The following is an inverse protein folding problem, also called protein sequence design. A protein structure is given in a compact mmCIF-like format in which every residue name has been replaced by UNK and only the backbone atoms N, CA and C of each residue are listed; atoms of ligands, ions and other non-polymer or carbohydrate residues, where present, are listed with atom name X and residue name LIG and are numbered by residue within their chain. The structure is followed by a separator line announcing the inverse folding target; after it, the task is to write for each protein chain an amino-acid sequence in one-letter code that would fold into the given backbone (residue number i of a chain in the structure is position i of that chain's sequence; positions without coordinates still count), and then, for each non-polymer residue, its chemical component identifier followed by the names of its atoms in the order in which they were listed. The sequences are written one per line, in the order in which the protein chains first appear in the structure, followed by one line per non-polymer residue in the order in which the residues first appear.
data_IF_885977990886
#
_entry.id   IF_885977990886
#
_cell.length_a   1.000
_cell.length_b   1.000
_cell.length_c   1.000
_cell.angle_alpha   90.00
_cell.angle_beta   90.00
_cell.angle_gamma   90.00
#
_symmetry.space_group_name_H-M   'P 1'
#
loop_
_entity.id
_entity.type
_entity.pdbx_description
1 polymer ?
#
# COMPACT_ATOMS: atom_id res chain seq x y z
N UNK A 1 27.59 -22.52 -144.44
CA UNK A 1 28.34 -22.41 -145.60
C UNK A 1 28.39 -21.08 -146.31
N UNK A 2 29.00 -20.23 -145.96
CA UNK A 2 29.32 -18.90 -146.30
C UNK A 2 29.96 -18.77 -147.67
N UNK A 3 29.44 -17.98 -148.38
CA UNK A 3 29.47 -17.70 -149.79
C UNK A 3 30.55 -16.32 -149.72
N UNK A 4 31.83 -17.11 -150.05
CA UNK A 4 33.38 -16.38 -150.02
C UNK A 4 33.57 -15.10 -151.27
N UNK A 5 33.44 -14.43 -151.31
CA UNK A 5 33.35 -13.48 -152.37
C UNK A 5 35.23 -12.77 -152.42
N UNK A 6 36.05 -12.43 -153.82
CA UNK A 6 36.93 -12.26 -154.01
C UNK A 6 37.23 -11.11 -154.24
N UNK A 7 37.99 -9.73 -153.36
CA UNK A 7 38.06 -8.76 -153.89
C UNK A 7 38.86 -8.48 -155.49
N UNK A 8 38.49 -7.75 -156.06
CA UNK A 8 38.90 -7.85 -157.83
C UNK A 8 40.31 -6.68 -157.75
N UNK A 9 40.62 -6.02 -156.23
CA UNK A 9 41.20 -5.13 -156.02
C UNK A 9 42.76 -6.01 -156.18
N UNK A 10 43.03 -6.47 -155.01
CA UNK A 10 43.64 -6.86 -153.73
C UNK A 10 43.68 -8.21 -153.68
N UNK A 11 42.72 -9.25 -154.33
CA UNK A 11 42.47 -10.97 -154.46
C UNK A 11 42.45 -11.36 -152.81
N UNK A 12 42.43 -10.49 -151.65
CA UNK A 12 41.94 -10.74 -150.29
C UNK A 12 40.14 -11.77 -150.50
N UNK A 13 40.12 -13.17 -149.94
CA UNK A 13 39.36 -13.34 -149.39
C UNK A 13 38.69 -12.98 -148.21
N UNK A 14 37.14 -12.80 -148.65
CA UNK A 14 36.38 -12.20 -146.97
C UNK A 14 34.95 -12.93 -147.23
N UNK A 15 34.48 -13.12 -146.06
CA UNK A 15 33.21 -13.78 -145.87
C UNK A 15 32.55 -12.31 -145.58
N UNK A 16 30.89 -12.48 -146.34
CA UNK A 16 30.72 -10.98 -146.02
C UNK A 16 29.56 -11.43 -144.69
N UNK A 17 29.50 -12.52 -144.41
CA UNK A 17 29.21 -12.51 -142.95
C UNK A 17 29.86 -11.85 -141.91
N UNK A 18 31.19 -11.64 -142.10
CA UNK A 18 32.11 -10.65 -140.81
C UNK A 18 32.08 -9.31 -141.17
N UNK A 19 31.82 -9.08 -142.19
CA UNK A 19 32.13 -7.42 -142.30
C UNK A 19 30.65 -6.80 -141.79
N UNK A 20 29.32 -7.68 -142.26
CA UNK A 20 28.07 -7.27 -141.42
C UNK A 20 27.65 -7.37 -139.66
N UNK A 21 28.83 -8.71 -139.19
CA UNK A 21 28.16 -9.19 -138.16
C UNK A 21 29.25 -7.71 -137.29
N UNK A 22 30.81 -6.92 -137.90
CA UNK A 22 30.90 -6.20 -137.21
C UNK A 22 30.14 -4.35 -137.00
N UNK A 23 29.67 -4.44 -138.14
CA UNK A 23 28.71 -2.90 -137.86
C UNK A 23 27.79 -3.57 -136.96
N UNK A 24 27.26 -4.93 -136.82
CA UNK A 24 25.92 -5.09 -135.77
C UNK A 24 26.51 -4.92 -135.35
N UNK A 25 27.59 -5.29 -134.40
CA UNK A 25 28.69 -5.09 -133.42
C UNK A 25 28.77 -3.70 -132.86
N UNK A 26 29.19 -2.56 -133.93
CA UNK A 26 29.60 -1.42 -133.58
C UNK A 26 28.48 -0.28 -133.19
N UNK A 27 27.13 -1.05 -133.75
CA UNK A 27 25.79 -0.25 -133.56
C UNK A 27 25.10 -0.77 -132.35
N UNK A 28 25.57 -2.17 -131.95
CA UNK A 28 25.10 -2.95 -130.45
C UNK A 28 26.00 -2.02 -129.86
N UNK A 29 27.53 -1.80 -129.63
CA UNK A 29 28.52 -0.87 -128.58
C UNK A 29 28.02 0.75 -128.55
N UNK A 30 27.55 1.18 -129.69
CA UNK A 30 27.23 3.00 -129.35
C UNK A 30 25.85 2.58 -128.83
N UNK A 31 24.72 1.64 -128.82
CA UNK A 31 23.51 1.63 -128.54
C UNK A 31 23.63 1.31 -126.93
N UNK A 32 24.83 0.40 -126.32
CA UNK A 32 25.34 0.09 -125.23
C UNK A 32 25.72 1.48 -124.21
N UNK A 33 26.46 2.10 -125.25
CA UNK A 33 27.65 3.11 -124.55
C UNK A 33 26.50 4.21 -124.55
N UNK A 34 25.57 4.38 -124.99
CA UNK A 34 24.67 5.67 -124.87
C UNK A 34 23.83 5.15 -123.87
N UNK A 35 23.03 3.77 -123.47
CA UNK A 35 22.47 4.09 -122.58
C UNK A 35 23.39 3.60 -121.05
N UNK A 36 24.53 3.46 -120.91
CA UNK A 36 25.48 3.45 -119.83
C UNK A 36 25.58 4.81 -119.25
N UNK A 37 25.55 5.83 -120.72
CA UNK A 37 26.35 7.35 -120.49
C UNK A 37 24.32 7.88 -119.75
N UNK A 38 23.36 7.41 -120.39
CA UNK A 38 22.12 7.93 -119.82
C UNK A 38 22.02 7.66 -118.56
N UNK A 39 22.08 6.10 -117.89
CA UNK A 39 22.21 5.60 -116.76
C UNK A 39 22.98 6.26 -116.02
N UNK A 40 23.92 6.11 -116.05
CA UNK A 40 25.27 6.99 -115.33
C UNK A 40 24.80 8.76 -114.58
N UNK A 41 23.94 9.30 -116.11
CA UNK A 41 23.66 10.83 -115.96
C UNK A 41 22.30 10.84 -114.94
N UNK A 42 21.47 9.76 -114.99
CA UNK A 42 20.62 8.72 -113.93
C UNK A 42 20.89 8.92 -112.57
N UNK A 43 21.66 8.00 -112.42
CA UNK A 43 22.65 7.56 -111.48
C UNK A 43 23.11 8.94 -110.56
N UNK A 44 23.41 9.78 -111.00
CA UNK A 44 24.20 11.03 -110.61
C UNK A 44 23.38 12.24 -110.23
N UNK A 45 22.07 12.49 -110.95
CA UNK A 45 21.19 13.42 -110.57
C UNK A 45 20.23 12.63 -109.47
N UNK A 46 20.06 11.09 -109.42
CA UNK A 46 19.76 10.59 -107.87
C UNK A 46 20.19 10.60 -106.90
N UNK A 47 21.22 10.30 -107.14
CA UNK A 47 22.42 10.77 -105.80
C UNK A 47 22.60 12.71 -105.27
N UNK A 48 22.55 13.37 -106.56
CA UNK A 48 22.39 14.19 -105.86
C UNK A 48 20.97 15.08 -105.43
N UNK A 49 19.57 14.33 -105.68
CA UNK A 49 18.49 14.79 -105.10
C UNK A 49 18.53 13.88 -103.52
N UNK A 50 18.85 12.55 -103.48
CA UNK A 50 19.33 12.10 -102.22
C UNK A 50 20.00 12.72 -101.15
N UNK A 51 21.14 13.32 -101.90
CA UNK A 51 22.04 13.77 -100.81
C UNK A 51 21.45 15.37 -100.71
N UNK A 52 20.34 16.38 -101.26
CA UNK A 52 19.70 17.50 -101.13
C UNK A 52 18.66 16.68 -100.16
N UNK A 53 17.92 16.01 -100.28
CA UNK A 53 17.28 15.71 -99.36
C UNK A 53 17.52 14.97 -97.83
N UNK A 54 18.76 14.56 -97.37
CA UNK A 54 19.28 13.94 -96.54
C UNK A 54 19.60 15.86 -95.88
N UNK A 55 20.52 16.50 -96.56
CA UNK A 55 20.23 18.00 -95.81
C UNK A 55 19.61 18.65 -95.61
N UNK A 56 18.11 18.71 -96.22
CA UNK A 56 16.80 19.26 -95.60
C UNK A 56 16.43 18.54 -94.90
N UNK A 57 16.33 17.21 -94.52
CA UNK A 57 15.75 16.76 -93.31
C UNK A 57 17.09 16.37 -91.81
N UNK A 58 18.12 16.54 -92.03
CA UNK A 58 19.16 16.82 -91.15
C UNK A 58 18.86 18.56 -90.31
N UNK A 59 18.79 19.26 -91.49
CA UNK A 59 18.03 20.58 -91.14
C UNK A 59 17.17 20.73 -90.20
N UNK A 60 16.13 20.05 -90.52
CA UNK A 60 14.67 20.01 -90.33
C UNK A 60 15.00 19.43 -88.51
N UNK A 61 15.77 17.93 -88.30
CA UNK A 61 16.04 17.38 -86.99
C UNK A 61 16.65 18.10 -86.40
N UNK A 62 17.28 19.20 -86.56
CA UNK A 62 18.68 20.26 -86.13
C UNK A 62 17.71 21.10 -85.13
N UNK A 63 16.65 21.96 -86.33
CA UNK A 63 15.95 22.35 -85.61
C UNK A 63 14.66 21.97 -84.66
N UNK A 64 14.12 20.91 -84.87
CA UNK A 64 13.05 20.13 -83.78
C UNK A 64 13.94 19.48 -82.46
N UNK A 65 15.28 19.20 -83.09
CA UNK A 65 15.89 19.36 -81.49
C UNK A 65 16.23 20.62 -80.32
N UNK A 66 16.51 21.56 -81.58
CA UNK A 66 16.48 23.20 -80.40
C UNK A 66 15.07 23.36 -80.09
N UNK A 67 14.06 23.20 -80.87
CA UNK A 67 12.51 23.18 -80.25
C UNK A 67 12.48 22.44 -78.67
N UNK A 68 12.60 21.40 -78.70
CA UNK A 68 12.52 20.43 -77.75
C UNK A 68 13.35 20.90 -76.99
N UNK A 69 14.53 20.98 -76.36
CA UNK A 69 15.64 21.27 -75.84
C UNK A 69 15.25 23.16 -75.13
N UNK A 70 14.48 23.73 -75.88
CA UNK A 70 13.74 25.33 -75.49
C UNK A 70 13.08 24.83 -74.35
N UNK A 71 11.63 24.02 -75.03
CA UNK A 71 10.61 23.62 -74.17
C UNK A 71 10.80 22.66 -72.92
N UNK A 72 11.96 21.93 -73.22
CA UNK A 72 12.27 21.28 -71.61
C UNK A 72 13.11 22.34 -70.71
N UNK A 73 13.78 23.51 -71.16
CA UNK A 73 14.35 24.43 -70.48
C UNK A 73 12.88 25.52 -69.56
N UNK A 74 11.82 25.87 -70.45
CA UNK A 74 10.79 26.22 -70.19
C UNK A 74 10.05 25.72 -69.07
N UNK A 75 9.95 24.78 -69.59
CA UNK A 75 9.17 23.35 -68.21
C UNK A 75 10.15 23.39 -67.14
N UNK A 76 10.80 23.28 -67.42
CA UNK A 76 11.52 23.19 -66.22
C UNK A 76 11.82 24.12 -65.36
N UNK A 77 11.80 25.72 -65.71
CA UNK A 77 11.66 26.88 -64.80
C UNK A 77 10.35 26.92 -64.73
N UNK A 78 9.30 26.50 -65.58
CA UNK A 78 7.74 26.79 -64.72
C UNK A 78 7.84 25.91 -63.60
N UNK A 79 8.03 24.58 -63.74
CA UNK A 79 7.68 23.36 -61.94
C UNK A 79 8.67 24.59 -61.12
N UNK A 80 9.61 24.78 -61.31
CA UNK A 80 10.57 25.07 -60.68
C UNK A 80 10.22 26.25 -59.76
N UNK A 81 9.59 26.97 -60.58
CA UNK A 81 9.07 28.45 -60.12
C UNK A 81 7.52 28.19 -59.09
N UNK A 82 6.69 26.88 -59.95
CA UNK A 82 5.45 26.56 -59.51
C UNK A 82 5.85 26.44 -57.61
N UNK A 83 7.05 25.18 -57.37
CA UNK A 83 7.20 24.46 -56.69
C UNK A 83 8.46 25.61 -55.46
N UNK A 84 8.94 26.50 -56.02
CA UNK A 84 9.43 27.47 -54.72
C UNK A 84 8.03 28.74 -54.44
N UNK A 85 7.18 28.65 -55.10
CA UNK A 85 5.33 29.34 -54.48
C UNK A 85 5.02 28.25 -53.60
N UNK A 86 4.73 27.03 -53.77
CA UNK A 86 3.91 25.97 -53.10
C UNK A 86 5.09 26.05 -52.09
N UNK A 87 6.41 26.02 -51.78
CA UNK A 87 6.59 25.79 -50.68
C UNK A 87 6.81 26.81 -49.69
N UNK A 88 6.76 28.46 -50.26
CA UNK A 88 6.42 29.81 -49.20
C UNK A 88 5.37 29.90 -49.23
N UNK A 89 4.28 29.45 -50.00
CA UNK A 89 2.93 29.25 -49.25
C UNK A 89 2.75 28.00 -47.90
N UNK A 90 3.36 27.01 -47.98
CA UNK A 90 2.96 25.84 -47.32
C UNK A 90 4.07 26.52 -45.84
N UNK A 91 5.19 27.02 -45.96
CA UNK A 91 5.97 28.14 -44.84
C UNK A 91 4.72 28.97 -43.86
N UNK A 92 4.21 29.58 -45.08
CA UNK A 92 3.76 30.70 -44.23
C UNK A 92 2.31 30.01 -43.37
N UNK A 93 1.62 29.52 -44.20
CA UNK A 93 0.46 28.49 -43.21
C UNK A 93 1.61 27.93 -42.29
N UNK A 94 2.39 27.36 -42.11
CA UNK A 94 2.98 26.54 -41.55
C UNK A 94 3.65 27.53 -40.02
N UNK A 95 3.88 28.90 -40.33
CA UNK A 95 4.08 29.84 -39.29
C UNK A 95 2.74 30.46 -38.81
N UNK A 96 1.76 30.38 -39.39
CA UNK A 96 0.31 31.22 -39.28
C UNK A 96 -0.21 30.17 -37.94
N UNK A 97 0.01 28.66 -38.43
CA UNK A 97 -0.92 27.47 -37.46
C UNK A 97 -0.17 27.80 -35.90
N UNK A 98 1.62 27.39 -36.41
CA UNK A 98 2.38 27.67 -35.08
C UNK A 98 1.95 28.62 -34.27
N UNK A 99 1.84 30.16 -34.87
CA UNK A 99 1.33 31.53 -33.91
C UNK A 99 -0.09 31.10 -33.74
N UNK A 100 -0.75 30.51 -34.21
CA UNK A 100 -2.31 30.30 -33.24
C UNK A 100 -2.30 29.00 -32.62
N UNK A 101 -1.61 28.53 -32.44
CA UNK A 101 -1.51 27.33 -31.53
C UNK A 101 -0.89 27.71 -30.35
N UNK A 102 0.02 28.45 -30.34
CA UNK A 102 0.87 29.03 -29.51
C UNK A 102 0.07 30.15 -28.36
N UNK A 103 -0.86 30.74 -29.11
CA UNK A 103 -1.82 31.66 -28.73
C UNK A 103 -2.78 31.02 -27.97
N UNK A 104 -3.22 29.88 -28.76
CA UNK A 104 -4.09 29.46 -27.90
C UNK A 104 -3.60 28.37 -26.53
N UNK A 105 -2.30 27.76 -26.82
CA UNK A 105 -1.44 26.91 -25.15
C UNK A 105 -1.73 28.06 -24.58
N UNK A 106 -0.88 29.42 -24.65
CA UNK A 106 -0.87 30.83 -23.86
C UNK A 106 -2.22 31.01 -23.16
N UNK A 107 -2.97 31.29 -23.85
CA UNK A 107 -4.50 31.73 -23.56
C UNK A 107 -5.26 30.67 -22.17
N UNK A 108 -5.15 28.96 -22.86
CA UNK A 108 -5.36 28.26 -22.08
C UNK A 108 -4.95 27.80 -20.73
N UNK A 109 -3.09 28.19 -20.80
CA UNK A 109 -2.55 28.01 -19.51
C UNK A 109 -2.75 28.89 -18.49
N UNK A 110 -2.75 30.33 -19.40
CA UNK A 110 -3.18 31.51 -18.61
C UNK A 110 -4.64 31.07 -17.76
N UNK A 111 -5.54 30.53 -18.34
CA UNK A 111 -6.86 30.47 -17.49
C UNK A 111 -6.71 29.31 -16.34
N UNK A 112 -6.09 28.17 -17.12
CA UNK A 112 -5.72 26.96 -15.99
C UNK A 112 -4.92 27.55 -14.74
N UNK A 113 -3.62 28.50 -15.16
CA UNK A 113 -3.03 29.23 -13.76
C UNK A 113 -4.15 30.25 -12.96
N UNK A 114 -5.08 31.26 -13.38
CA UNK A 114 -5.71 31.90 -12.85
C UNK A 114 -7.08 30.85 -11.97
N UNK A 115 -7.24 29.73 -12.81
CA UNK A 115 -8.67 28.73 -11.97
C UNK A 115 -7.82 28.43 -11.15
N UNK A 116 -6.18 27.68 -11.00
CA UNK A 116 -5.67 27.32 -9.62
C UNK A 116 -5.30 27.85 -8.87
N UNK A 117 -5.02 29.48 -9.11
CA UNK A 117 -5.20 30.45 -8.34
C UNK A 117 -5.40 31.10 -7.14
N UNK A 118 -7.17 31.26 -7.98
CA UNK A 118 -8.17 30.97 -7.62
C UNK A 118 -8.62 30.21 -6.47
N UNK A 119 -8.72 29.02 -6.82
CA UNK A 119 -9.11 28.00 -5.95
C UNK A 119 -7.81 27.79 -4.59
N UNK A 120 -6.43 28.07 -4.56
CA UNK A 120 -5.67 27.96 -4.07
C UNK A 120 -5.83 29.18 -2.86
N UNK A 121 -6.38 30.36 -3.62
CA UNK A 121 -6.88 31.48 -2.59
C UNK A 121 -8.08 31.30 -1.73
N UNK A 122 -9.15 30.64 -2.34
CA UNK A 122 -10.66 29.92 -1.82
C UNK A 122 -9.91 29.45 -0.79
N UNK A 123 -9.57 28.73 -0.84
CA UNK A 123 -8.99 27.25 0.18
C UNK A 123 -8.19 27.57 1.21
N UNK A 124 -7.44 28.52 1.23
CA UNK A 124 -6.47 29.45 2.05
C UNK A 124 -7.58 30.18 3.08
N UNK A 125 -8.48 30.87 2.45
CA UNK A 125 -9.03 31.66 2.97
C UNK A 125 -10.06 31.03 3.60
N UNK A 126 -10.96 29.70 3.04
CA UNK A 126 -11.58 28.52 3.95
C UNK A 126 -10.76 28.00 5.60
N UNK A 127 -9.91 28.00 5.37
CA UNK A 127 -8.67 27.64 6.24
C UNK A 127 -8.20 28.25 7.24
N UNK A 128 -8.19 29.72 6.74
CA UNK A 128 -8.30 31.02 7.58
C UNK A 128 -9.50 31.18 8.85
N UNK A 129 -10.51 31.25 7.94
CA UNK A 129 -11.58 30.92 8.73
C UNK A 129 -12.04 29.65 9.48
N UNK A 130 -11.78 28.54 9.48
CA UNK A 130 -12.01 27.41 10.02
C UNK A 130 -10.64 27.50 11.54
N UNK A 131 -9.65 28.32 11.02
CA UNK A 131 -8.97 28.41 11.81
C UNK A 131 -9.10 29.26 13.55
N UNK A 132 -9.40 30.52 12.66
CA UNK A 132 -10.16 31.21 13.60
C UNK A 132 -11.04 31.01 14.40
N UNK A 133 -12.53 29.73 13.49
CA UNK A 133 -13.25 29.36 14.62
C UNK A 133 -12.94 28.24 15.35
N UNK A 134 -11.78 27.49 15.05
CA UNK A 134 -11.25 27.00 15.82
C UNK A 134 -10.70 27.52 17.27
N UNK A 135 -9.66 28.60 16.78
CA UNK A 135 -9.32 29.47 17.85
C UNK A 135 -10.24 30.26 18.78
N UNK A 136 -11.64 30.55 18.08
CA UNK A 136 -12.40 31.12 19.30
C UNK A 136 -12.83 29.96 19.92
N UNK A 137 -13.61 28.93 19.51
CA UNK A 137 -14.11 27.56 20.66
C UNK A 137 -13.20 27.22 21.66
N UNK A 138 -11.86 27.39 21.08
CA UNK A 138 -10.47 27.18 21.94
C UNK A 138 -10.35 28.05 23.17
N UNK A 139 -10.82 29.08 22.80
CA UNK A 139 -10.91 30.50 23.84
C UNK A 139 -12.23 30.23 24.85
N UNK A 140 -13.17 30.07 24.06
CA UNK A 140 -14.37 30.08 24.76
C UNK A 140 -14.33 28.58 25.80
N UNK A 141 -14.07 27.49 25.40
CA UNK A 141 -13.47 26.02 26.43
C UNK A 141 -12.31 26.65 27.07
N UNK A 142 -11.48 27.26 26.99
CA UNK A 142 -10.86 27.77 28.32
C UNK A 142 -11.37 28.45 29.66
N UNK A 143 -12.13 29.60 28.96
CA UNK A 143 -13.01 30.55 29.47
C UNK A 143 -14.38 29.61 30.59
N UNK A 144 -14.57 28.89 29.98
CA UNK A 144 -15.96 28.14 30.58
C UNK A 144 -15.14 26.88 31.91
N UNK A 145 -13.79 26.27 31.35
CA UNK A 145 -13.57 25.58 32.00
C UNK A 145 -12.98 26.62 33.13
N UNK A 146 -12.36 27.83 33.15
CA UNK A 146 -11.91 28.44 34.33
C UNK A 146 -12.85 29.15 35.12
N UNK A 147 -14.41 29.45 34.29
CA UNK A 147 -15.49 29.45 35.29
C UNK A 147 -16.39 28.41 36.08
N UNK A 148 -15.60 27.41 35.66
CA UNK A 148 -16.12 25.75 36.46
C UNK A 148 -15.30 25.60 37.37
N UNK A 149 -13.77 26.34 37.20
CA UNK A 149 -13.06 26.26 38.33
C UNK A 149 -13.11 27.02 39.51
N UNK A 150 -13.51 28.40 39.20
CA UNK A 150 -13.91 29.26 39.92
C UNK A 150 -15.31 29.16 41.17
N UNK A 151 -16.20 28.01 40.09
CA UNK A 151 -17.13 28.03 40.76
C UNK A 151 -17.61 26.51 41.41
N UNK A 152 -16.34 26.02 41.52
CA UNK A 152 -15.83 24.72 41.89
C UNK A 152 -15.32 25.29 43.78
N UNK A 153 -14.12 26.07 43.67
CA UNK A 153 -13.64 26.77 44.56
C UNK A 153 -14.54 27.67 45.49
N UNK A 154 -15.38 28.42 44.83
CA UNK A 154 -16.67 29.20 45.91
C UNK A 154 -17.72 28.32 46.47
N UNK A 155 -17.98 27.18 45.73
CA UNK A 155 -18.54 25.80 46.51
C UNK A 155 -18.17 25.12 47.54
N UNK A 156 -16.85 25.18 46.93
CA UNK A 156 -16.01 24.64 48.68
C UNK A 156 -16.14 25.12 49.88
N UNK A 157 -15.94 26.62 49.65
CA UNK A 157 -15.40 27.44 50.73
C UNK A 157 -17.15 27.75 50.89
N UNK A 158 -17.53 27.83 50.48
CA UNK A 158 -19.24 27.72 50.89
C UNK A 158 -19.58 26.28 51.59
N UNK A 159 -19.28 25.25 51.52
CA UNK A 159 -19.38 24.29 52.14
C UNK A 159 -18.66 24.13 53.64
N UNK A 160 -17.56 24.87 53.57
CA UNK A 160 -16.56 24.69 54.37
C UNK A 160 -17.13 25.97 55.95
N UNK A 161 -17.66 26.90 55.41
CA UNK A 161 -18.37 27.81 55.86
C UNK A 161 -19.80 27.24 56.63
N UNK A 162 -20.54 26.46 55.70
CA UNK A 162 -21.72 25.76 56.39
C UNK A 162 -21.51 24.75 57.30
N UNK A 163 -20.41 23.98 57.01
CA UNK A 163 -19.59 23.22 58.04
C UNK A 163 -19.35 23.86 59.76
N UNK A 164 -18.40 25.05 59.27
CA UNK A 164 -18.20 25.72 60.31
C UNK A 164 -19.04 26.14 61.47
N UNK A 165 -20.29 26.60 60.52
CA UNK A 165 -21.61 27.11 61.27
C UNK A 165 -22.01 26.31 61.76
N UNK A 166 -22.50 24.77 61.05
CA UNK A 166 -22.93 23.66 61.55
C UNK A 166 -22.52 23.09 62.80
N UNK A 167 -20.75 23.02 62.74
CA UNK A 167 -19.80 22.93 63.99
C UNK A 167 -20.29 23.67 65.13
N UNK A 168 -20.25 25.06 65.06
CA UNK A 168 -20.65 26.18 65.83
C UNK A 168 -21.93 25.74 66.59
N UNK A 169 -23.20 25.76 65.91
CA UNK A 169 -24.43 25.06 66.38
C UNK A 169 -24.26 23.98 67.41
N UNK A 170 -23.48 22.64 66.78
CA UNK A 170 -23.39 21.79 67.82
C UNK A 170 -22.66 21.79 68.61
N UNK A 171 -22.01 22.29 68.89
CA UNK A 171 -20.76 22.96 70.46
C UNK A 171 -21.87 23.70 71.02
N UNK A 172 -22.64 24.50 70.62
CA UNK A 172 -23.72 25.25 71.35
C UNK A 172 -24.79 24.47 71.88
N UNK A 173 -24.93 23.76 71.50
CA UNK A 173 -26.27 22.56 71.54
C UNK A 173 -25.55 21.30 72.48
N UNK A 174 -24.53 21.44 72.30
CA UNK A 174 -23.17 20.50 73.41
C UNK A 174 -23.28 21.32 74.82
N UNK A 175 -23.13 22.19 74.87
CA UNK A 175 -22.74 23.22 75.93
C UNK A 175 -24.31 23.39 76.32
N UNK A 176 -25.38 23.33 76.29
CA UNK A 176 -26.86 23.70 76.29
C UNK A 176 -27.03 21.92 77.30
N UNK A 177 -26.84 20.93 76.33
CA UNK A 177 -27.34 19.71 77.00
C UNK A 177 -26.31 19.28 78.22
N UNK A 178 -24.91 19.80 78.11
CA UNK A 178 -24.04 19.46 79.20
C UNK A 178 -24.56 20.43 80.45
N UNK A 179 -24.92 21.79 80.33
CA UNK A 179 -25.08 22.32 81.12
C UNK A 179 -26.72 21.78 82.02
N UNK A 180 -27.88 21.45 81.27
CA UNK A 180 -28.73 21.22 81.62
C UNK A 180 -29.06 19.66 82.07
N UNK A 181 -27.68 18.86 81.56
CA UNK A 181 -27.07 17.21 82.30
C UNK A 181 -26.68 17.58 83.95
N UNK A 182 -25.85 19.15 83.64
CA UNK A 182 -25.15 19.57 84.93
C UNK A 182 -26.34 19.66 85.97
N UNK A 183 -27.77 20.61 85.77
CA UNK A 183 -28.36 20.87 86.46
C UNK A 183 -29.28 19.81 86.78
N UNK A 184 -29.52 18.78 85.86
CA UNK A 184 -30.25 17.73 86.39
C UNK A 184 -29.64 16.64 87.07
N UNK A 185 -28.21 16.56 86.99
CA UNK A 185 -27.12 16.00 88.06
C UNK A 185 -27.09 16.83 89.03
N UNK A 186 -27.51 17.77 89.01
CA UNK A 186 -27.64 18.98 90.78
C UNK A 186 -29.02 18.75 91.29
N UNK A 187 -29.99 18.20 90.82
CA UNK A 187 -31.13 18.06 90.80
C UNK A 187 -31.52 17.12 91.25
N UNK A 188 -30.84 15.60 90.61
CA UNK A 188 -30.68 14.42 90.83
C UNK A 188 -29.94 13.79 92.59
N UNK A 189 -28.90 15.36 92.94
CA UNK A 189 -27.59 15.00 93.70
C UNK A 189 -28.39 15.65 95.18
N UNK A 190 -29.11 16.79 95.06
CA UNK A 190 -30.07 17.14 96.17
C UNK A 190 -31.25 16.47 96.56
N UNK A 191 -31.71 15.73 95.25
CA UNK A 191 -32.73 14.57 95.83
C UNK A 191 -32.41 13.55 96.56
N UNK A 192 -30.75 13.07 95.88
CA UNK A 192 -30.16 11.89 96.37
C UNK A 192 -30.00 12.52 97.91
N UNK A 193 -29.40 13.62 98.07
CA UNK A 193 -29.23 13.96 99.16
C UNK A 193 -30.11 13.57 100.45
N UNK A 194 -31.43 14.13 99.78
CA UNK A 194 -32.53 13.61 101.00
C UNK A 194 -32.84 12.08 100.75
N UNK A 195 -32.42 11.57 99.85
CA UNK A 195 -32.58 10.01 99.63
C UNK A 195 -32.00 9.69 101.12
N UNK A 196 -30.73 10.11 100.70
CA UNK A 196 -29.32 9.46 101.49
C UNK A 196 -29.29 10.12 102.84
N UNK A 197 -30.21 11.23 103.43
CA UNK A 197 -30.07 11.26 104.62
C UNK A 197 -31.48 10.48 105.10
N UNK A 198 -32.21 10.32 104.76
CA UNK A 198 -33.31 9.21 104.68
C UNK A 198 -32.55 7.49 105.26
N UNK A 199 -31.48 7.56 104.14
CA UNK A 199 -31.14 5.60 103.69
C UNK A 199 -29.75 6.19 105.23
N UNK A 200 -29.28 7.32 105.61
CA UNK A 200 -28.81 7.19 106.63
C UNK A 200 -29.28 6.97 108.18
N UNK A 201 -30.23 6.90 108.52
CA UNK A 201 -31.31 6.78 109.55
C UNK A 201 -31.69 4.90 109.40
N UNK A 202 -31.66 4.76 107.63
CA UNK A 202 -32.28 3.53 107.61
C UNK A 202 -30.69 2.19 107.82
N UNK A 203 -29.95 3.15 106.82
CA UNK A 203 -28.72 2.21 106.90
C UNK A 203 -27.73 2.10 108.04
N UNK A 204 -27.89 2.84 109.39
CA UNK A 204 -27.28 2.32 110.50
C UNK A 204 -27.70 0.82 111.27
N UNK A 205 -28.37 0.36 110.13
CA UNK A 205 -29.44 -1.14 111.14
C UNK A 205 -28.41 -2.22 110.12
N UNK A 206 -28.15 -2.36 108.93
CA UNK A 206 -27.94 -3.06 108.04
C UNK A 206 -26.70 -3.46 107.16
N UNK A 207 -25.37 -3.30 107.69
CA UNK A 207 -24.54 -2.87 106.95
C UNK A 207 -22.95 -3.42 107.48
N UNK A 208 -23.32 -4.53 108.18
CA UNK A 208 -22.26 -5.39 108.79
C UNK A 208 -21.79 -6.77 108.02
N UNK A 209 -22.38 -6.69 106.71
CA UNK A 209 -22.36 -7.88 105.84
C UNK A 209 -21.89 -7.56 104.55
N UNK A 210 -21.16 -7.48 103.79
CA UNK A 210 -20.73 -7.55 102.34
C UNK A 210 -19.82 -5.86 101.81
N UNK A 211 -18.74 -6.28 102.65
CA UNK A 211 -17.14 -5.76 102.29
C UNK A 211 -16.31 -7.34 101.29
N UNK A 212 -16.92 -7.45 100.42
CA UNK A 212 -15.78 -7.71 99.22
C UNK A 212 -16.12 -8.94 97.95
N UNK A 213 -15.48 -8.73 97.26
CA UNK A 213 -15.30 -8.93 95.45
C UNK A 213 -16.99 -8.62 94.59
N UNK A 214 -16.82 -8.07 92.95
CA UNK A 214 -15.91 -8.67 92.42
C UNK A 214 -15.76 -7.65 91.41
N UNK A 215 -14.11 -6.96 91.35
CA UNK A 215 -13.70 -6.60 89.57
C UNK A 215 -13.17 -7.94 89.08
N UNK A 216 -14.20 -8.12 87.93
CA UNK A 216 -13.66 -9.11 86.75
C UNK A 216 -13.19 -8.63 85.75
N UNK A 217 -11.99 -7.98 85.73
CA UNK A 217 -10.97 -7.33 84.00
C UNK A 217 -10.98 -8.58 83.40
N UNK A 218 -12.16 -8.53 81.63
CA UNK A 218 -11.28 -9.03 80.68
C UNK A 218 -10.96 -10.10 80.32
N UNK A 219 -11.43 -10.82 79.55
CA UNK A 219 -11.71 -12.23 78.71
C UNK A 219 -10.98 -12.08 77.06
N UNK A 220 -10.75 -10.72 76.99
CA UNK A 220 -10.38 -10.64 75.25
C UNK A 220 -8.77 -10.96 74.71
N UNK A 221 -7.63 -10.82 75.46
CA UNK A 221 -6.39 -11.23 75.21
C UNK A 221 -5.38 -12.45 74.44
N UNK A 222 -6.71 -13.57 75.03
CA UNK A 222 -6.33 -14.80 74.61
C UNK A 222 -6.77 -15.17 72.85
N UNK A 223 -7.63 -14.95 72.07
CA UNK A 223 -8.37 -14.63 70.78
C UNK A 223 -6.76 -13.93 69.42
N UNK A 224 -6.73 -13.07 70.00
CA UNK A 224 -5.67 -12.45 68.81
C UNK A 224 -4.14 -12.81 68.70
N UNK A 225 -3.77 -13.28 69.64
CA UNK A 225 -2.63 -14.25 69.62
C UNK A 225 -2.66 -15.20 68.52
N UNK A 226 -3.69 -16.06 68.05
CA UNK A 226 -3.62 -17.31 66.97
C UNK A 226 -4.01 -16.41 65.72
N UNK A 227 -4.57 -15.44 65.32
CA UNK A 227 -4.66 -14.31 64.81
C UNK A 227 -3.07 -13.82 63.72
N UNK A 228 -2.56 -13.32 64.69
CA UNK A 228 -1.02 -12.89 64.27
C UNK A 228 -0.55 -14.37 64.53
N UNK A 229 -0.29 -15.27 65.03
CA UNK A 229 0.33 -16.96 64.24
C UNK A 229 -0.32 -17.18 63.24
N UNK A 230 -1.20 -16.67 62.30
CA UNK A 230 -1.36 -17.42 61.18
C UNK A 230 -1.05 -16.33 59.85
N UNK A 231 -1.18 -14.90 60.81
CA UNK A 231 -1.03 -14.09 59.59
C UNK A 231 0.70 -14.62 59.19
N UNK A 232 1.67 -14.16 60.25
CA UNK A 232 3.21 -14.22 60.26
C UNK A 232 3.49 -15.73 59.93
N UNK A 233 2.94 -16.60 59.45
CA UNK A 233 3.17 -17.65 58.68
C UNK A 233 2.59 -17.79 57.44
N UNK A 234 1.86 -16.80 56.90
CA UNK A 234 1.23 -16.93 55.89
C UNK A 234 1.84 -15.92 55.13
N UNK A 235 2.76 -14.71 55.69
CA UNK A 235 3.61 -13.69 55.12
C UNK A 235 5.35 -14.67 55.49
N UNK A 236 5.66 -15.43 55.98
CA UNK A 236 6.92 -16.34 55.96
C UNK A 236 6.82 -17.03 54.90
N UNK A 237 5.58 -17.96 54.43
CA UNK A 237 5.68 -19.29 53.42
C UNK A 237 5.01 -18.45 52.21
N UNK A 238 4.67 -17.61 51.93
CA UNK A 238 4.30 -16.67 50.53
C UNK A 238 4.77 -15.18 50.37
N UNK A 239 5.83 -14.91 50.59
CA UNK A 239 6.49 -13.81 50.58
C UNK A 239 6.45 -12.26 49.12
N UNK A 240 6.01 -13.19 48.25
CA UNK A 240 5.77 -12.19 47.00
C UNK A 240 4.09 -11.96 46.99
N UNK A 241 3.00 -12.57 47.95
CA UNK A 241 1.65 -12.60 47.87
C UNK A 241 1.40 -11.05 49.03
N UNK A 242 0.48 -10.82 48.72
CA UNK A 242 0.22 -9.74 50.24
C UNK A 242 -1.02 -9.79 50.86
N UNK A 243 -0.41 -9.72 52.00
CA UNK A 243 -1.12 -10.47 53.24
C UNK A 243 -1.94 -8.99 53.90
N UNK A 244 -3.02 -8.95 53.84
CA UNK A 244 -3.46 -7.65 54.53
C UNK A 244 -4.59 -8.15 55.57
N UNK A 245 -4.73 -7.20 56.70
CA UNK A 245 -5.99 -7.75 57.55
C UNK A 245 -6.81 -6.76 57.41
N UNK A 246 -8.18 -7.21 58.08
CA UNK A 246 -9.35 -6.75 57.71
C UNK A 246 -9.61 -5.66 59.43
N UNK A 247 -9.89 -4.37 58.92
CA UNK A 247 -9.12 -3.19 60.28
C UNK A 247 -10.83 -3.69 61.15
N UNK A 248 -10.40 -3.64 62.38
CA UNK A 248 -11.35 -3.93 63.64
C UNK A 248 -12.57 -3.12 63.81
N UNK A 249 -13.71 -3.37 63.36
CA UNK A 249 -15.36 -2.66 63.27
C UNK A 249 -15.70 -2.56 61.58
N UNK A 250 -14.73 -4.13 60.95
CA UNK A 250 -15.91 -4.02 59.48
C UNK A 250 -15.88 -5.37 59.83
N UNK A 251 -17.32 -5.74 59.86
CA UNK A 251 -17.17 -7.18 59.07
C UNK A 251 -16.87 -7.45 58.28
N UNK A 252 -15.93 -8.75 58.15
CA UNK A 252 -14.77 -9.16 57.20
C UNK A 252 -14.24 -10.67 57.93
N UNK A 253 -13.60 -11.24 57.06
CA UNK A 253 -12.63 -12.67 57.69
C UNK A 253 -11.21 -11.70 58.23
N UNK A 254 -10.49 -12.81 59.09
CA UNK A 254 -9.58 -12.13 59.89
C UNK A 254 -8.52 -11.95 58.83
N UNK A 255 -8.14 -12.80 57.66
CA UNK A 255 -7.23 -12.83 57.03
C UNK A 255 -7.37 -11.90 55.23
N UNK A 256 -6.64 -11.49 54.71
CA UNK A 256 -7.08 -11.77 53.17
C UNK A 256 -5.35 -11.99 52.69
N UNK A 257 -5.36 -13.04 51.75
CA UNK A 257 -3.97 -13.23 51.04
C UNK A 257 -4.25 -12.87 49.53
N UNK A 258 -3.73 -11.80 49.13
CA UNK A 258 -3.64 -11.22 47.77
C UNK A 258 -2.57 -12.14 46.95
N UNK A 259 -2.89 -13.28 46.20
CA UNK A 259 -2.02 -14.38 45.25
C UNK A 259 -1.43 -13.33 44.28
N UNK A 260 0.01 -13.49 44.64
CA UNK A 260 0.67 -12.49 43.04
C UNK A 260 1.12 -13.48 42.09
N UNK A 261 1.50 -13.19 40.80
CA UNK A 261 2.46 -13.97 40.16
C UNK A 261 3.54 -13.47 40.17
N UNK A 262 4.95 -14.68 39.62
CA UNK A 262 6.73 -13.75 39.70
C UNK A 262 6.85 -12.46 39.21
N UNK A 263 5.82 -12.17 38.39
CA UNK A 263 5.66 -10.34 37.56
C UNK A 263 5.04 -9.60 38.56
N UNK A 264 4.46 -9.93 40.41
CA UNK A 264 3.60 -8.92 41.02
C UNK A 264 2.33 -8.73 40.52
N UNK A 265 1.98 -9.33 39.47
CA UNK A 265 0.37 -9.03 39.15
C UNK A 265 -0.68 -10.05 40.74
N UNK A 266 -1.59 -9.75 40.54
CA UNK A 266 -2.59 -9.74 41.15
C UNK A 266 -3.55 -11.15 40.23
N UNK A 267 -3.28 -12.18 41.04
CA UNK A 267 -3.87 -13.55 40.15
C UNK A 267 -5.46 -14.01 40.72
N UNK A 268 -5.72 -13.57 42.26
CA UNK A 268 -6.66 -14.09 42.64
C UNK A 268 -6.55 -14.15 44.11
N UNK A 269 -7.88 -13.79 45.11
CA UNK A 269 -7.68 -13.85 46.72
C UNK A 269 -8.00 -14.49 47.45
N UNK A 270 -7.40 -15.18 48.40
CA UNK A 270 -7.91 -16.17 49.37
C UNK A 270 -8.08 -15.74 50.82
N UNK A 271 -9.47 -16.02 51.56
CA UNK A 271 -9.42 -15.23 52.83
C UNK A 271 -9.90 -16.44 53.70
N UNK A 272 -9.42 -15.92 54.92
CA UNK A 272 -9.24 -17.22 56.15
C UNK A 272 -10.12 -16.21 57.29
N UNK A 273 -10.76 -17.27 57.82
CA UNK A 273 -10.75 -17.37 59.29
C UNK A 273 -10.43 -18.20 60.11
N UNK A 274 -10.15 -17.61 61.62
CA UNK A 274 -9.77 -18.73 62.39
C UNK A 274 -10.79 -18.78 63.39
N UNK A 275 -10.73 -19.48 64.22
CA UNK A 275 -11.74 -19.92 65.30
C UNK A 275 -11.16 -20.92 66.28
N UNK A 276 -11.11 -20.71 67.35
CA UNK A 276 -10.83 -21.06 68.42
C UNK A 276 -11.75 -21.68 69.40
N UNK A 277 -12.76 -22.30 69.23
CA UNK A 277 -13.49 -22.76 70.32
C UNK A 277 -13.77 -24.75 69.67
N UNK A 278 -14.52 -25.33 71.20
CA UNK A 278 -14.46 -26.84 71.32
C UNK A 278 -15.47 -26.93 70.55
N UNK A 279 -16.55 -26.54 70.21
CA UNK A 279 -18.07 -27.31 69.12
C UNK A 279 -18.04 -26.06 67.79
N UNK A 280 -17.67 -26.88 66.44
CA UNK A 280 -17.85 -26.84 65.78
C UNK A 280 -19.12 -25.59 65.23
N UNK A 281 -19.56 -24.65 65.25
CA UNK A 281 -21.13 -24.19 64.04
C UNK A 281 -21.36 -24.01 62.89
N UNK A 282 -22.03 -24.26 62.15
CA UNK A 282 -21.99 -24.18 60.59
C UNK A 282 -22.98 -22.23 60.67
N UNK A 283 -22.95 -21.72 61.12
CA UNK A 283 -23.35 -20.10 60.60
C UNK A 283 -21.62 -19.91 60.85
N UNK A 284 -20.57 -20.34 61.17
CA UNK A 284 -19.31 -19.82 60.61
C UNK A 284 -19.05 -20.24 58.98
N UNK A 285 -19.69 -21.26 58.63
CA UNK A 285 -19.42 -21.30 57.00
C UNK A 285 -20.62 -20.67 56.52
N UNK A 286 -21.65 -19.96 56.77
CA UNK A 286 -22.87 -18.94 56.15
C UNK A 286 -22.59 -17.67 56.45
N UNK A 287 -21.52 -16.80 57.59
CA UNK A 287 -20.49 -15.99 57.92
C UNK A 287 -19.60 -15.69 56.69
N UNK A 288 -18.53 -16.61 56.72
CA UNK A 288 -17.44 -16.88 55.77
C UNK A 288 -17.96 -16.25 54.28
N UNK A 289 -18.85 -17.47 53.82
CA UNK A 289 -19.46 -17.00 52.19
C UNK A 289 -20.02 -15.90 52.09
N UNK A 290 -20.91 -15.11 53.18
CA UNK A 290 -20.94 -13.43 52.80
C UNK A 290 -19.77 -12.99 52.86
N UNK A 291 -18.74 -13.17 53.70
CA UNK A 291 -17.12 -12.25 53.60
C UNK A 291 -16.84 -12.79 52.17
N UNK A 292 -16.84 -13.36 51.74
CA UNK A 292 -16.28 -14.55 50.30
C UNK A 292 -16.73 -13.35 49.11
N UNK A 293 -18.32 -13.15 49.29
CA UNK A 293 -18.93 -12.33 48.22
C UNK A 293 -18.88 -10.86 48.73
N UNK A 294 -18.60 -10.49 49.78
CA UNK A 294 -18.52 -8.96 49.79
C UNK A 294 -17.14 -8.33 49.66
N UNK A 295 -16.14 -9.04 49.84
CA UNK A 295 -14.71 -8.90 49.76
C UNK A 295 -13.58 -9.43 48.23
N UNK A 296 -15.21 -9.92 47.51
CA UNK A 296 -14.71 -10.40 46.12
C UNK A 296 -13.60 -11.36 45.83
N UNK A 297 -13.81 -12.68 47.05
CA UNK A 297 -12.64 -13.65 47.25
C UNK A 297 -12.42 -14.70 46.46
N UNK A 298 -11.84 -15.56 45.84
CA UNK A 298 -12.00 -16.63 45.01
C UNK A 298 -11.92 -17.87 46.13
N UNK A 299 -11.74 -18.07 46.83
CA UNK A 299 -11.21 -19.12 47.99
C UNK A 299 -11.67 -18.50 49.40
N UNK A 300 -12.19 -19.23 50.29
CA UNK A 300 -12.29 -19.13 51.95
C UNK A 300 -11.86 -20.32 52.35
N UNK A 301 -11.17 -20.00 53.31
CA UNK A 301 -10.44 -21.34 54.69
C UNK A 301 -10.83 -21.03 55.42
N UNK A 302 -11.15 -21.84 56.11
CA UNK A 302 -11.75 -21.67 58.02
C UNK A 302 -10.63 -22.39 58.79
N UNK A 303 -10.03 -22.36 59.61
CA UNK A 303 -8.88 -22.74 59.93
C UNK A 303 -9.77 -22.92 61.67
N UNK A 304 -9.67 -24.41 62.24
CA UNK A 304 -10.90 -24.38 63.44
C UNK A 304 -9.52 -25.20 63.93
N UNK A 305 -9.91 -25.49 65.58
CA UNK A 305 -9.42 -26.48 66.48
C UNK A 305 -10.23 -27.80 66.39
N UNK A 306 -11.63 -27.55 66.06
CA UNK A 306 -12.35 -28.77 66.21
C UNK A 306 -12.80 -29.14 64.57
N UNK A 307 -12.94 -30.20 64.16
CA UNK A 307 -13.46 -30.11 63.06
C UNK A 307 -15.02 -30.68 63.09
N UNK A 308 -16.01 -30.41 62.03
CA UNK A 308 -17.02 -30.99 61.98
C UNK A 308 -17.22 -32.29 62.32
N UNK A 309 -18.52 -32.87 63.03
CA UNK A 309 -18.49 -34.26 63.15
C UNK A 309 -18.60 -35.33 61.92
N UNK A 310 -18.81 -35.06 60.67
CA UNK A 310 -18.67 -35.67 59.23
C UNK A 310 -17.13 -35.70 58.50
N UNK A 311 -16.05 -35.16 59.16
CA UNK A 311 -14.87 -34.86 58.76
C UNK A 311 -13.80 -34.85 59.36
N UNK A 312 -12.78 -35.98 59.25
CA UNK A 312 -11.51 -36.39 60.04
C UNK A 312 -10.17 -35.62 60.00
N UNK A 313 -10.35 -34.91 58.52
CA UNK A 313 -9.10 -34.14 57.77
C UNK A 313 -9.79 -32.73 57.14
N UNK A 314 -8.61 -32.51 56.60
CA UNK A 314 -8.67 -30.90 56.02
C UNK A 314 -10.19 -31.08 54.87
N UNK A 315 -11.07 -30.59 54.70
CA UNK A 315 -11.74 -30.70 53.17
C UNK A 315 -12.44 -29.59 52.72
N UNK A 316 -13.61 -29.85 51.58
CA UNK A 316 -13.76 -28.97 51.67
C UNK A 316 -15.58 -29.13 51.75
N UNK A 317 -16.95 -28.32 52.33
CA UNK A 317 -17.73 -28.37 52.80
C UNK A 317 -18.64 -27.02 52.58
N UNK A 318 -19.34 -27.32 51.63
CA UNK A 318 -20.06 -26.32 50.76
C UNK A 318 -19.57 -25.15 49.97
N UNK A 319 -18.09 -24.80 49.84
CA UNK A 319 -17.56 -24.13 48.90
C UNK A 319 -16.48 -23.56 49.93
N UNK A 320 -16.03 -23.68 51.17
CA UNK A 320 -15.80 -23.32 51.73
C UNK A 320 -14.48 -24.43 52.47
N UNK A 321 -13.26 -24.67 52.44
CA UNK A 321 -12.31 -25.15 52.81
C UNK A 321 -11.86 -24.98 54.28
N UNK A 322 -12.39 -26.07 54.80
CA UNK A 322 -12.46 -26.25 56.37
C UNK A 322 -10.72 -27.22 57.17
N UNK A 323 -9.76 -26.54 57.60
CA UNK A 323 -8.69 -27.38 58.20
C UNK A 323 -8.26 -26.95 59.60
N UNK A 324 -7.49 -28.00 59.77
CA UNK A 324 -6.83 -27.67 61.01
C UNK A 324 -5.55 -26.56 60.71
N UNK A 325 -4.96 -25.53 62.09
CA UNK A 325 -3.89 -25.15 61.96
C UNK A 325 -2.72 -25.47 61.23
N UNK A 326 -2.03 -26.54 61.33
CA UNK A 326 -1.50 -27.55 61.04
C UNK A 326 -1.53 -28.30 59.42
N UNK A 327 -2.61 -27.88 58.99
CA UNK A 327 -2.81 -27.83 57.40
C UNK A 327 -2.86 -26.85 56.80
N UNK A 328 -3.43 -25.57 57.06
CA UNK A 328 -3.23 -24.39 56.61
C UNK A 328 -2.34 -23.79 55.48
N UNK A 329 -1.05 -24.42 55.79
CA UNK A 329 0.26 -24.22 54.83
C UNK A 329 0.22 -25.26 53.77
N UNK A 330 -0.38 -26.39 54.03
CA UNK A 330 -0.42 -27.54 52.90
C UNK A 330 -1.44 -27.06 51.75
N UNK A 331 -2.64 -26.60 52.30
CA UNK A 331 -3.62 -26.38 51.97
C UNK A 331 -3.69 -25.19 51.06
N UNK A 332 -2.93 -23.95 51.45
CA UNK A 332 -2.85 -23.01 50.76
C UNK A 332 -2.12 -22.97 49.46
N UNK A 333 -1.08 -23.58 49.73
CA UNK A 333 -0.07 -24.32 48.81
C UNK A 333 -0.83 -24.46 47.39
N UNK A 334 -1.39 -25.48 47.41
CA UNK A 334 -2.53 -26.00 46.35
C UNK A 334 -3.90 -25.59 45.62
N UNK A 335 -4.26 -24.34 46.96
CA UNK A 335 -5.41 -23.46 46.40
C UNK A 335 -4.64 -22.00 45.71
N UNK A 336 -3.64 -22.23 46.06
CA UNK A 336 -2.34 -21.16 45.43
C UNK A 336 -2.15 -20.79 43.93
N UNK A 337 -1.64 -22.86 43.63
CA UNK A 337 -1.56 -23.14 42.42
C UNK A 337 -2.33 -23.20 41.36
N UNK A 338 -3.73 -23.76 41.68
CA UNK A 338 -5.23 -23.85 41.53
C UNK A 338 -5.49 -22.28 40.80
N UNK A 339 -5.21 -21.31 41.55
CA UNK A 339 -5.65 -19.75 41.01
C UNK A 339 -4.96 -19.45 39.96
N UNK A 340 -3.27 -19.57 40.32
CA UNK A 340 -2.30 -19.22 39.17
C UNK A 340 -2.91 -19.81 38.08
N UNK A 341 -3.15 -21.40 37.83
CA UNK A 341 -3.16 -21.91 36.59
C UNK A 341 -4.52 -21.35 35.89
N UNK A 342 -5.55 -21.26 36.71
CA UNK A 342 -6.94 -20.40 36.03
C UNK A 342 -6.61 -18.93 35.40
N UNK A 343 -5.66 -18.43 36.25
CA UNK A 343 -5.77 -17.27 35.58
C UNK A 343 -4.75 -16.82 34.41
N UNK A 344 -3.29 -17.45 34.53
CA UNK A 344 -3.46 -17.61 33.10
C UNK A 344 -3.96 -18.22 31.88
N UNK A 345 -4.51 -19.43 32.22
CA UNK A 345 -5.77 -19.69 31.08
C UNK A 345 -6.60 -19.34 30.46
N UNK A 346 -7.15 -18.01 31.44
CA UNK A 346 -8.06 -16.95 31.39
C UNK A 346 -7.03 -15.76 30.32
N UNK A 347 -6.15 -14.97 31.05
CA UNK A 347 -5.21 -14.26 30.31
C UNK A 347 -4.68 -14.86 29.28
N UNK A 348 -4.56 -15.80 28.36
CA UNK A 348 -4.30 -16.76 27.15
C UNK A 348 -5.39 -16.75 26.15
N UNK A 349 -6.62 -16.81 26.69
CA UNK A 349 -7.65 -16.66 25.87
C UNK A 349 -8.05 -15.27 25.26
N UNK A 350 -7.82 -14.20 26.46
CA UNK A 350 -8.32 -12.67 26.09
C UNK A 350 -6.78 -12.38 24.96
N UNK A 351 -5.63 -12.79 25.47
CA UNK A 351 -4.61 -12.18 24.28
C UNK A 351 -5.09 -12.38 22.74
N UNK A 352 -6.04 -13.39 22.50
CA UNK A 352 -6.15 -14.14 21.42
C UNK A 352 -7.41 -13.27 20.21
N UNK A 353 -8.44 -12.18 20.91
CA UNK A 353 -9.09 -11.80 20.58
C UNK A 353 -8.82 -10.45 20.21
N UNK A 354 -7.67 -9.53 21.40
CA UNK A 354 -7.56 -8.17 20.94
C UNK A 354 -6.52 -8.46 19.09
N UNK A 355 -5.75 -9.72 19.17
CA UNK A 355 -4.67 -9.72 18.10
C UNK A 355 -5.85 -9.65 17.00
N UNK A 356 -7.22 -10.95 16.60
CA UNK A 356 -7.21 -10.74 15.27
C UNK A 356 -7.91 -9.66 15.35
N UNK A 357 -9.21 -8.67 15.95
CA UNK A 357 -9.56 -7.18 15.96
C UNK A 357 -8.67 -6.63 15.53
N UNK A 358 -7.19 -6.28 15.56
CA UNK A 358 -5.89 -5.48 15.11
C UNK A 358 -5.71 -5.83 14.29
N UNK A 359 -5.66 -7.21 13.60
CA UNK A 359 -5.30 -7.26 12.12
C UNK A 359 -6.18 -7.23 11.11
N UNK A 360 -7.64 -7.51 11.92
CA UNK A 360 -8.94 -6.66 10.99
C UNK A 360 -8.70 -5.73 10.37
N UNK A 361 -8.08 -4.51 11.71
CA UNK A 361 -8.54 -3.30 11.62
C UNK A 361 -7.33 -2.55 10.78
N UNK A 362 -6.07 -3.55 10.83
CA UNK A 362 -5.47 -3.48 10.05
C UNK A 362 -5.74 -3.32 8.70
N UNK A 363 -6.08 -4.61 8.39
CA UNK A 363 -6.03 -5.12 6.70
C UNK A 363 -7.83 -4.32 6.04
N UNK A 364 -8.51 -3.53 7.07
CA UNK A 364 -9.31 -2.69 6.37
C UNK A 364 -9.12 -1.11 6.72
N UNK A 365 -7.82 -0.85 6.94
CA UNK A 365 -7.56 0.53 7.29
C UNK A 365 -7.00 1.04 5.75
N UNK A 366 -6.81 2.85 5.69
CA UNK A 366 -6.74 2.99 4.40
C UNK A 366 -4.98 2.92 4.03
N UNK A 367 -4.30 2.59 5.45
CA UNK A 367 -3.08 2.49 5.15
C UNK A 367 -2.58 0.97 4.35
N UNK A 368 -3.56 -0.12 4.62
CA UNK A 368 -3.02 -1.19 3.56
C UNK A 368 -3.59 -0.85 2.51
N UNK A 369 -4.84 0.04 2.03
CA UNK A 369 -5.75 0.02 0.87
C UNK A 369 -4.67 0.83 -0.16
N UNK A 370 -4.22 2.07 1.04
CA UNK A 370 -2.91 2.72 -0.06
C UNK A 370 -1.94 2.50 -0.57
N UNK A 371 -0.79 1.27 0.62
CA UNK A 371 -0.02 0.78 0.10
C UNK A 371 -0.73 -0.78 -0.85
N UNK A 372 -2.02 -1.30 -0.96
CA UNK A 372 -1.57 -2.25 -1.92
C UNK A 372 -2.60 -1.70 -3.25
N UNK A 373 -2.34 -0.06 -3.31
CA UNK A 373 -2.90 0.57 -4.48
C UNK A 373 -1.29 0.75 -4.94
N UNK A 374 -0.69 1.55 -4.34
CA UNK A 374 0.83 1.48 -5.12
C UNK A 374 1.37 0.02 -5.87
N UNK A 375 1.32 -0.88 -4.87
CA UNK A 375 1.92 -2.38 -5.65
C UNK A 375 0.90 -2.89 -7.03
N UNK A 376 -0.15 -2.11 -7.10
CA UNK A 376 -1.50 -2.54 -8.00
C UNK A 376 -0.77 -1.43 -9.51
N UNK A 377 -0.43 -0.01 -8.72
CA UNK A 377 0.06 0.78 -9.82
C UNK A 377 1.61 0.35 -10.47
N UNK A 378 2.41 -0.01 -9.74
CA UNK A 378 3.36 -0.93 -9.66
C UNK A 378 3.26 -1.89 -10.81
N UNK A 379 2.81 -2.52 -10.79
CA UNK A 379 2.06 -4.03 -11.31
C UNK A 379 1.42 -3.79 -12.90
N UNK A 380 0.63 -2.53 -12.75
CA UNK A 380 0.33 -1.57 -14.14
C UNK A 380 1.54 -1.02 -15.11
N UNK A 381 2.34 -0.61 -14.24
CA UNK A 381 3.12 0.15 -15.53
C UNK A 381 3.85 -0.88 -15.50
N UNK A 382 4.21 -1.53 -15.12
CA UNK A 382 5.26 -3.00 -15.59
C UNK A 382 4.87 -3.35 -16.88
N UNK A 383 3.59 -4.46 -16.13
CA UNK A 383 2.83 -4.82 -17.40
C UNK A 383 2.22 -3.74 -18.66
N UNK A 384 2.65 -2.83 -18.59
CA UNK A 384 2.25 -1.64 -19.86
C UNK A 384 3.39 -1.61 -20.35
N UNK A 385 4.79 -1.51 -19.51
CA UNK A 385 5.94 -1.35 -19.83
C UNK A 385 6.79 -2.86 -20.84
N UNK A 386 6.59 -3.82 -20.44
CA UNK A 386 6.73 -4.77 -21.27
C UNK A 386 5.64 -5.30 -22.80
N UNK A 387 4.60 -4.39 -22.54
CA UNK A 387 3.78 -4.41 -23.67
C UNK A 387 4.08 -4.06 -25.10
N UNK A 388 4.58 -2.57 -24.60
CA UNK A 388 5.26 -1.73 -25.56
C UNK A 388 6.74 -1.96 -25.81
N UNK A 389 7.51 -2.69 -25.09
CA UNK A 389 8.64 -3.57 -25.80
C UNK A 389 8.66 -4.33 -26.35
N UNK A 390 7.17 -5.20 -26.40
CA UNK A 390 6.75 -6.35 -27.33
C UNK A 390 6.06 -6.15 -28.41
N UNK A 391 5.22 -4.68 -28.60
CA UNK A 391 5.32 -4.29 -29.47
C UNK A 391 5.74 -3.79 -30.76
N UNK A 392 7.64 -3.12 -29.95
CA UNK A 392 8.35 -2.45 -30.28
C UNK A 392 8.82 -3.40 -31.22
N UNK A 393 9.69 -4.23 -30.46
CA UNK A 393 10.37 -5.68 -30.85
C UNK A 393 9.47 -6.37 -32.39
N UNK A 394 8.27 -6.51 -32.30
CA UNK A 394 7.35 -7.01 -32.94
C UNK A 394 7.60 -6.41 -34.39
N UNK A 395 7.53 -5.13 -34.57
CA UNK A 395 7.67 -3.82 -35.49
C UNK A 395 9.78 -4.37 -36.14
N UNK A 396 10.51 -4.33 -35.12
CA UNK A 396 11.88 -4.41 -35.37
C UNK A 396 11.86 -5.75 -36.25
N UNK A 397 11.35 -6.98 -35.37
CA UNK A 397 11.09 -8.11 -36.10
C UNK A 397 10.75 -8.21 -37.60
N UNK A 398 9.38 -7.42 -37.67
CA UNK A 398 8.47 -7.52 -39.51
C UNK A 398 9.65 -6.23 -39.89
N UNK A 399 10.29 -5.52 -40.23
CA UNK A 399 11.21 -4.72 -40.56
C UNK A 399 12.68 -5.45 -41.14
N UNK A 400 13.10 -6.28 -40.02
CA UNK A 400 14.37 -7.40 -40.24
C UNK A 400 13.72 -8.38 -41.42
N UNK A 401 13.11 -9.20 -40.65
CA UNK A 401 12.42 -10.11 -42.00
C UNK A 401 12.30 -9.27 -43.02
N UNK A 402 11.43 -8.91 -43.59
CA UNK A 402 11.45 -7.73 -45.00
C UNK A 402 12.76 -7.32 -45.65
N UNK A 403 13.41 -7.01 -44.75
CA UNK A 403 15.23 -6.83 -45.05
C UNK A 403 15.72 -8.08 -45.66
N UNK A 404 15.66 -8.91 -44.94
CA UNK A 404 15.99 -10.54 -45.04
C UNK A 404 15.21 -10.85 -46.72
N UNK A 405 13.83 -10.61 -46.69
CA UNK A 405 13.98 -11.11 -47.44
C UNK A 405 14.09 -10.71 -49.12
N UNK A 406 14.37 -9.04 -49.27
CA UNK A 406 14.70 -8.59 -49.96
C UNK A 406 16.15 -9.11 -50.35
N UNK A 407 17.14 -9.25 -49.41
CA UNK A 407 18.28 -9.93 -49.79
C UNK A 407 18.30 -11.50 -50.70
N UNK A 408 17.43 -12.07 -50.09
CA UNK A 408 17.13 -13.63 -50.56
C UNK A 408 16.68 -13.09 -51.75
N UNK A 409 15.44 -12.60 -52.09
CA UNK A 409 15.57 -12.25 -53.45
C UNK A 409 16.56 -11.85 -54.28
N UNK A 410 17.33 -10.97 -53.97
CA UNK A 410 18.24 -10.75 -55.21
C UNK A 410 19.42 -11.37 -54.68
N UNK A 411 19.83 -12.09 -53.88
CA UNK A 411 20.25 -13.77 -54.18
C UNK A 411 19.78 -14.33 -55.23
N UNK A 412 18.54 -14.72 -55.03
CA UNK A 412 18.04 -15.86 -56.04
C UNK A 412 18.18 -15.00 -57.56
N UNK A 413 17.62 -14.11 -57.59
CA UNK A 413 18.24 -13.72 -58.76
C UNK A 413 19.36 -13.58 -59.23
N UNK A 414 20.26 -12.93 -58.60
CA UNK A 414 21.90 -13.49 -59.05
C UNK A 414 22.03 -14.64 -59.35
N UNK A 415 21.87 -15.63 -58.41
CA UNK A 415 21.40 -17.26 -58.96
C UNK A 415 21.39 -17.47 -60.50
N UNK A 416 19.82 -17.32 -60.85
CA UNK A 416 19.29 -17.11 -61.39
C UNK A 416 19.63 -16.58 -63.05
N UNK A 417 20.40 -15.39 -62.98
CA UNK A 417 21.17 -14.78 -63.55
C UNK A 417 22.49 -15.59 -64.43
N UNK A 418 23.65 -15.68 -63.30
CA UNK A 418 24.79 -16.87 -63.08
C UNK A 418 24.31 -17.82 -64.44
N UNK A 419 23.10 -18.57 -63.98
CA UNK A 419 22.63 -19.88 -64.38
C UNK A 419 22.19 -19.78 -66.32
N UNK A 420 21.17 -18.66 -65.95
CA UNK A 420 21.05 -18.87 -67.26
C UNK A 420 22.09 -17.57 -68.45
N UNK A 421 23.07 -17.33 -67.74
CA UNK A 421 24.65 -17.00 -69.05
C UNK A 421 25.08 -18.19 -68.86
N UNK A 422 25.85 -18.72 -68.15
CA UNK A 422 26.40 -19.82 -67.98
C UNK A 422 26.09 -21.10 -68.70
N UNK A 423 25.16 -21.21 -68.75
CA UNK A 423 23.95 -22.83 -68.90
C UNK A 423 24.59 -23.72 -67.76
N UNK A 424 23.21 -24.43 -67.18
CA UNK A 424 23.26 -25.11 -66.41
C UNK A 424 24.39 -25.95 -65.93
N UNK A 425 25.39 -26.19 -66.64
CA UNK A 425 26.73 -27.44 -66.44
C UNK A 425 27.87 -26.82 -66.31
N UNK A 426 28.16 -25.28 -65.92
CA UNK A 426 29.50 -24.45 -66.08
C UNK A 426 29.67 -23.90 -64.67
N UNK A 427 28.89 -23.86 -63.43
CA UNK A 427 28.90 -23.11 -62.39
C UNK A 427 28.80 -24.27 -60.85
N UNK A 428 29.55 -24.81 -60.11
CA UNK A 428 29.29 -25.22 -59.22
C UNK A 428 28.61 -25.00 -58.08
N UNK A 429 27.13 -24.63 -58.39
CA UNK A 429 26.60 -23.63 -57.44
C UNK A 429 26.73 -23.66 -55.73
N UNK A 430 27.33 -25.39 -55.64
CA UNK A 430 27.44 -25.65 -53.71
C UNK A 430 27.93 -24.43 -53.47
N UNK A 431 29.00 -24.01 -53.84
CA UNK A 431 29.94 -22.80 -52.76
C UNK A 431 29.06 -21.82 -52.33
N UNK A 432 28.10 -21.40 -52.85
CA UNK A 432 26.81 -20.18 -52.77
C UNK A 432 26.25 -20.43 -51.81
N UNK A 433 25.52 -21.53 -51.96
CA UNK A 433 24.54 -22.26 -51.00
C UNK A 433 25.32 -22.48 -49.43
N UNK A 434 26.60 -23.20 -49.87
CA UNK A 434 27.42 -23.24 -48.59
C UNK A 434 27.95 -21.44 -47.86
N UNK A 435 28.05 -20.85 -48.35
CA UNK A 435 28.16 -19.56 -47.92
C UNK A 435 27.24 -18.42 -47.49
N UNK A 436 26.14 -19.11 -48.33
CA UNK A 436 24.80 -18.59 -47.58
C UNK A 436 24.23 -19.45 -46.52
N UNK A 437 24.52 -20.67 -46.00
CA UNK A 437 24.54 -21.47 -45.08
C UNK A 437 25.18 -20.86 -43.93
N UNK A 438 26.48 -20.48 -44.18
CA UNK A 438 27.60 -20.15 -43.22
C UNK A 438 27.02 -18.54 -42.60
N UNK A 439 26.62 -17.67 -43.30
CA UNK A 439 26.01 -16.48 -43.11
C UNK A 439 25.30 -16.10 -42.77
N UNK A 440 23.78 -17.54 -42.30
CA UNK A 440 23.21 -17.94 -41.24
C UNK A 440 23.08 -18.02 -40.23
N UNK A 441 23.91 -19.30 -40.37
CA UNK A 441 24.58 -19.64 -38.93
C UNK A 441 25.13 -18.88 -37.85
N UNK A 442 25.61 -17.77 -38.33
CA UNK A 442 26.55 -17.41 -37.22
C UNK A 442 25.89 -16.57 -36.45
N UNK A 443 24.74 -16.59 -35.91
CA UNK A 443 24.36 -15.98 -34.85
C UNK A 443 23.66 -17.00 -33.45
N UNK A 444 24.00 -17.74 -33.09
CA UNK A 444 24.36 -18.65 -32.28
C UNK A 444 25.52 -19.56 -31.40
N UNK A 445 26.27 -19.30 -31.37
CA UNK A 445 27.21 -19.86 -30.61
C UNK A 445 28.00 -18.19 -29.65
N UNK A 446 27.12 -18.17 -28.74
CA UNK A 446 28.39 -17.39 -27.14
C UNK A 446 29.39 -18.52 -27.14
N UNK A 447 30.18 -17.76 -26.99
CA UNK A 447 31.47 -18.73 -26.03
C UNK A 447 31.76 -18.31 -24.76
N UNK A 448 30.86 -19.30 -23.78
CA UNK A 448 31.44 -19.37 -22.59
C UNK A 448 30.64 -18.80 -21.22
N UNK A 449 30.01 -19.26 -20.02
CA UNK A 449 29.51 -18.49 -19.01
C UNK A 449 28.41 -18.30 -18.75
#
# INVERSE_FOLDING_TARGET
MGTSITCPNCKHHFVMEDALSADIEREMRNKMATEWNKRLDELKTQKQEIEQQTLTVKSQMEKERQQIAQDRQQISQQRQQQEDELIKRLQAEKIKLQESMAATIRKDVAADFENQLQMLQQSQRENEDKLKDARMRELDFLKKAQDLQNREQELELSLQKRLMEERAQLVEQIRKDEADRSNLKDTEYQMRLREMEKQLEDQRRLAEEMRRKAEQGSMQLQGEVQELALEEMLRATFPFDAISEVGKGVRGADCIQTVRNQYGQECGKIIYESKRTKDFSRDWIEKLKADMRSQGADVAILVTQTMPRDMDKFGEREGIWVCTFHEVKSLTYVLRDAIMKIYNSAKNQENKGDKMHLLYHYLTSGEFAEQWSAIREGFRAMKASIQKEREAMEKLWKAREKQLEKVLLNAAHIKGSIEGIAGSDSVDLQLLDEAAEALLSGAGQSPDE
#
